data_IF_761938811153
#
_entry.id   IF_761938811153
#
_cell.length_a   1.000
_cell.length_b   1.000
_cell.length_c   1.000
_cell.angle_alpha   90.00
_cell.angle_beta   90.00
_cell.angle_gamma   90.00
#
_symmetry.space_group_name_H-M   'P 1'
#
loop_
_entity.id
_entity.type
_entity.pdbx_description
1 polymer ?
#
# COMPACT_ATOMS: atom_id res chain seq x y z
N UNK A 1 16.87 -21.04 3.67
CA UNK A 1 16.89 -20.00 5.48
C UNK A 1 16.11 -20.93 6.42
N UNK A 2 16.86 -20.99 7.68
CA UNK A 2 16.01 -21.10 8.91
C UNK A 2 15.16 -20.07 8.91
N UNK A 3 13.95 -20.80 9.57
CA UNK A 3 13.23 -20.01 10.24
C UNK A 3 13.77 -18.70 11.44
N UNK A 4 14.86 -19.45 12.22
CA UNK A 4 15.32 -18.48 13.17
C UNK A 4 16.21 -17.30 12.60
N UNK A 5 16.48 -17.88 11.26
CA UNK A 5 17.13 -16.85 10.88
C UNK A 5 16.61 -15.67 10.04
N UNK A 6 15.42 -16.24 9.46
CA UNK A 6 14.34 -15.21 8.78
C UNK A 6 14.19 -14.37 9.92
N UNK A 7 13.51 -14.72 11.26
CA UNK A 7 12.92 -13.93 12.51
C UNK A 7 14.16 -13.06 13.05
N UNK A 8 15.67 -13.40 13.01
CA UNK A 8 16.62 -12.43 13.34
C UNK A 8 16.76 -11.24 12.81
N UNK A 9 16.12 -11.18 11.17
CA UNK A 9 16.25 -10.39 10.42
C UNK A 9 14.86 -8.88 11.00
N UNK A 10 14.28 -8.81 11.70
CA UNK A 10 13.47 -8.52 12.44
C UNK A 10 13.79 -7.07 13.17
N UNK A 11 15.04 -7.11 13.53
CA UNK A 11 16.39 -6.37 14.06
C UNK A 11 16.83 -5.82 13.54
N UNK A 12 16.67 -6.18 12.49
CA UNK A 12 17.18 -5.38 10.71
C UNK A 12 16.50 -4.35 10.66
N UNK A 13 16.89 -2.62 10.77
CA UNK A 13 15.69 -1.92 10.42
C UNK A 13 15.36 -1.39 8.91
N UNK A 14 16.42 -1.88 7.94
CA UNK A 14 15.91 -2.27 6.16
C UNK A 14 14.62 -3.37 6.29
N UNK A 15 15.24 -4.20 7.00
CA UNK A 15 13.85 -5.78 6.48
C UNK A 15 12.28 -4.84 7.29
N UNK A 16 12.77 -4.83 8.33
CA UNK A 16 11.47 -3.98 9.17
C UNK A 16 11.11 -2.95 8.69
N UNK A 17 11.64 -1.98 8.04
CA UNK A 17 10.90 -0.59 7.70
C UNK A 17 10.23 -1.02 6.33
N UNK A 18 10.95 -1.87 5.25
CA UNK A 18 10.25 -2.35 3.89
C UNK A 18 8.90 -2.93 4.35
N UNK A 19 9.20 -4.07 5.39
CA UNK A 19 7.90 -4.94 5.39
C UNK A 19 6.91 -4.04 6.29
N UNK A 20 7.02 -3.32 7.05
CA UNK A 20 5.71 -2.49 7.58
C UNK A 20 5.34 -1.51 6.66
N UNK A 21 6.20 -1.14 5.96
CA UNK A 21 5.74 -0.17 4.50
C UNK A 21 4.47 -0.65 3.83
N UNK A 22 5.17 -2.19 3.35
CA UNK A 22 4.60 -3.23 2.77
C UNK A 22 3.17 -3.25 3.44
N UNK A 23 3.12 -3.92 4.75
CA UNK A 23 1.88 -3.94 5.66
C UNK A 23 0.87 -2.96 5.34
N UNK A 24 1.19 -1.82 5.53
CA UNK A 24 0.99 -0.60 5.44
C UNK A 24 -0.06 -0.61 4.46
N UNK A 25 0.77 -0.74 2.89
CA UNK A 25 0.42 -0.45 1.97
C UNK A 25 -1.15 -1.57 1.66
N UNK A 26 -0.35 -2.89 1.95
CA UNK A 26 -1.46 -4.14 1.93
C UNK A 26 -3.13 -4.10 2.27
N UNK A 27 -2.67 -3.26 3.36
CA UNK A 27 -3.96 -2.79 4.55
C UNK A 27 -4.87 -2.02 3.60
N UNK A 28 -4.49 -0.88 2.96
CA UNK A 28 -4.95 0.02 2.08
C UNK A 28 -5.70 -0.90 1.18
N UNK A 29 -4.99 -1.54 0.37
CA UNK A 29 -5.20 -2.44 -0.66
C UNK A 29 -6.56 -3.46 -0.61
N UNK A 30 -6.27 -3.96 0.26
CA UNK A 30 -7.70 -4.88 0.74
C UNK A 30 -8.52 -4.37 1.42
N UNK A 31 -8.61 -3.24 1.81
CA UNK A 31 -9.61 -2.17 2.36
C UNK A 31 -10.67 -1.60 1.36
N UNK A 32 -10.00 -1.72 0.50
CA UNK A 32 -10.84 -1.31 -0.79
C UNK A 32 -11.44 -2.17 -1.78
N UNK A 33 -10.77 -3.68 -2.03
CA UNK A 33 -11.36 -4.96 -2.64
C UNK A 33 -12.57 -5.58 -1.82
N UNK A 34 -12.12 -5.33 -0.03
CA UNK A 34 -13.18 -6.18 0.48
C UNK A 34 -14.16 -5.24 1.00
N UNK A 35 -14.07 -3.87 1.55
CA UNK A 35 -14.92 -3.03 2.22
C UNK A 35 -15.93 -2.16 1.38
N UNK A 36 -14.97 -1.91 0.41
CA UNK A 36 -15.33 -1.01 -0.57
C UNK A 36 -16.80 -0.86 -0.92
N UNK A 37 -17.52 -2.20 -1.33
CA UNK A 37 -18.73 -2.53 -1.86
C UNK A 37 -19.57 -2.25 -0.86
N UNK A 38 -19.47 -3.00 0.38
CA UNK A 38 -20.23 -2.14 1.81
C UNK A 38 -19.88 -0.70 2.04
N UNK A 39 -19.02 -0.16 1.94
CA UNK A 39 -19.00 1.49 2.00
C UNK A 39 -20.02 2.12 1.44
N UNK A 40 -20.38 1.59 -0.06
CA UNK A 40 -20.68 2.27 -0.96
C UNK A 40 -22.46 1.78 -1.41
N UNK A 41 -22.54 1.11 -0.13
CA UNK A 41 -24.22 0.36 0.11
C UNK A 41 -24.92 1.42 0.04
N UNK A 42 -26.14 1.30 -0.93
CA UNK A 42 -27.13 2.10 -0.64
C UNK A 42 -26.94 3.54 -1.54
N UNK A 43 -25.47 3.26 -2.10
CA UNK A 43 -25.26 5.21 -2.89
C UNK A 43 -25.83 5.35 -3.80
N UNK A 44 -26.65 6.46 -4.00
CA UNK A 44 -27.75 6.99 -5.25
C UNK A 44 -27.10 8.14 -5.67
N UNK A 45 -26.38 8.27 -6.91
CA UNK A 45 -26.18 9.87 -7.79
C UNK A 45 -26.35 9.55 -9.43
N UNK A 46 -25.45 10.26 -9.63
CA UNK A 46 -25.71 10.18 -11.50
C UNK A 46 -25.60 9.16 -12.37
N UNK A 47 -25.60 8.80 -13.43
CA UNK A 47 -25.74 7.39 -13.76
C UNK A 47 -24.38 7.28 -13.81
N UNK A 48 -23.21 7.99 -14.28
CA UNK A 48 -21.73 7.52 -14.44
C UNK A 48 -21.27 7.09 -12.71
N UNK A 49 -21.81 7.93 -11.70
CA UNK A 49 -21.58 7.29 -10.29
C UNK A 49 -22.18 6.08 -9.85
N UNK A 50 -23.32 5.78 -10.18
CA UNK A 50 -24.11 4.60 -10.24
C UNK A 50 -23.15 3.28 -10.79
N UNK A 51 -22.56 3.89 -11.94
CA UNK A 51 -21.81 3.11 -12.56
C UNK A 51 -20.51 2.19 -12.29
N UNK A 52 -20.14 3.69 -11.61
CA UNK A 52 -18.98 3.61 -10.88
C UNK A 52 -18.90 2.80 -9.62
N UNK A 53 -19.75 3.20 -8.94
CA UNK A 53 -20.22 2.25 -7.70
C UNK A 53 -20.63 0.42 -7.80
N UNK A 54 -21.23 0.28 -8.74
CA UNK A 54 -21.72 -1.15 -9.43
C UNK A 54 -20.23 -1.96 -9.76
N UNK A 55 -18.91 -0.90 -10.22
CA UNK A 55 -18.41 -1.87 -10.19
C UNK A 55 -16.59 -1.47 -10.23
N UNK A 56 -17.18 -0.64 -9.03
CA UNK A 56 -15.94 -0.09 -8.32
C UNK A 56 -14.32 -0.78 -7.99
N UNK A 57 -14.84 -2.21 -7.58
CA UNK A 57 -14.05 -3.28 -8.00
C UNK A 57 -13.01 -4.02 -8.70
N UNK A 58 -13.96 -3.97 -9.96
CA UNK A 58 -13.27 -3.95 -11.04
C UNK A 58 -12.47 -2.94 -11.70
N UNK A 59 -12.83 -1.33 -11.73
CA UNK A 59 -12.60 -0.37 -12.42
C UNK A 59 -11.01 -0.23 -11.13
N UNK A 60 -10.93 -0.36 -9.90
CA UNK A 60 -9.36 -0.73 -9.08
C UNK A 60 -8.69 -1.64 -9.53
N UNK A 61 -9.64 -2.92 -10.14
CA UNK A 61 -8.42 -3.57 -10.41
C UNK A 61 -7.46 -3.49 -11.60
N UNK A 62 -8.55 -2.76 -12.79
CA UNK A 62 -8.24 -2.69 -14.24
C UNK A 62 -6.94 -1.04 -14.15
N UNK A 63 -7.27 -0.61 -13.21
CA UNK A 63 -6.44 0.89 -13.56
C UNK A 63 -5.37 0.36 -12.82
N UNK A 64 -5.33 -0.47 -11.40
CA UNK A 64 -4.34 -0.86 -10.94
C UNK A 64 -3.12 -1.98 -11.79
N UNK A 65 -3.80 -2.52 -12.76
CA UNK A 65 -2.98 -3.16 -14.47
C UNK A 65 -2.06 -2.18 -15.23
N UNK A 66 -3.33 -1.25 -15.67
CA UNK A 66 -2.83 -0.20 -16.39
C UNK A 66 -1.82 0.63 -15.40
N UNK A 67 -1.65 1.10 -14.76
CA UNK A 67 -0.97 1.83 -13.60
C UNK A 67 0.40 0.75 -13.47
N UNK A 68 0.70 -0.50 -13.66
CA UNK A 68 1.69 -1.36 -13.86
C UNK A 68 2.47 -0.71 -14.96
N UNK A 69 1.88 -0.39 -15.75
CA UNK A 69 2.50 -0.33 -17.56
C UNK A 69 3.09 0.76 -17.19
N UNK A 70 2.30 1.81 -16.66
CA UNK A 70 2.64 3.41 -16.95
C UNK A 70 3.76 3.74 -15.82
N UNK A 71 3.61 2.82 -14.57
CA UNK A 71 5.11 3.25 -13.56
C UNK A 71 5.64 2.11 -13.86
N UNK A 72 5.81 1.55 -14.76
CA UNK A 72 7.26 0.93 -15.21
C UNK A 72 7.90 2.01 -16.18
N UNK A 73 7.63 2.38 -17.15
CA UNK A 73 7.53 3.64 -17.79
C UNK A 73 8.42 4.67 -17.13
N UNK A 74 7.35 5.45 -15.69
CA UNK A 74 7.59 6.80 -15.02
C UNK A 74 9.09 6.08 -14.14
N UNK A 75 9.08 4.91 -13.68
CA UNK A 75 10.49 4.33 -12.92
C UNK A 75 11.44 4.73 -13.75
N UNK A 76 11.26 4.55 -15.02
CA UNK A 76 13.20 4.85 -16.09
C UNK A 76 13.66 6.04 -15.68
N UNK A 77 12.51 7.71 -15.81
CA UNK A 77 12.58 8.63 -16.20
C UNK A 77 12.64 9.18 -14.59
N UNK A 78 12.13 8.89 -13.17
CA UNK A 78 11.90 9.21 -12.34
C UNK A 78 12.34 8.49 -10.93
N UNK A 79 13.30 9.16 -10.33
CA UNK A 79 13.56 8.95 -8.82
C UNK A 79 12.52 8.14 -8.06
N UNK A 80 12.83 6.21 -8.10
CA UNK A 80 12.09 5.69 -7.11
C UNK A 80 11.00 6.33 -5.79
N UNK A 81 11.80 7.38 -4.81
CA UNK A 81 11.47 7.40 -3.83
C UNK A 81 10.66 8.47 -4.02
N UNK A 82 10.66 9.82 -4.98
CA UNK A 82 10.03 10.28 -5.36
C UNK A 82 8.77 9.96 -5.96
N UNK A 83 8.56 8.91 -6.73
CA UNK A 83 7.48 8.28 -6.90
C UNK A 83 6.44 7.54 -5.73
N UNK A 84 7.37 7.11 -5.01
CA UNK A 84 7.12 6.41 -3.62
C UNK A 84 5.98 7.60 -2.87
N UNK A 85 6.87 8.41 -2.85
CA UNK A 85 6.48 9.70 -2.03
C UNK A 85 5.33 9.98 -2.43
N UNK A 86 5.24 10.91 -3.97
CA UNK A 86 4.23 11.43 -4.43
C UNK A 86 2.64 10.60 -4.67
N UNK A 87 2.99 9.18 -5.08
CA UNK A 87 1.95 8.15 -4.99
C UNK A 87 1.39 7.90 -3.74
N UNK A 88 2.22 8.07 -2.74
CA UNK A 88 1.61 7.48 -1.50
C UNK A 88 0.92 8.76 -0.91
N UNK A 89 1.55 10.02 -1.08
CA UNK A 89 0.65 11.19 -0.64
C UNK A 89 -1.24 11.04 -1.22
N UNK A 90 -0.65 10.78 -2.63
CA UNK A 90 -2.16 11.06 -3.53
C UNK A 90 -2.89 9.83 -2.90
N UNK A 91 -2.25 8.51 -2.69
CA UNK A 91 -3.35 7.34 -1.98
C UNK A 91 -3.64 8.10 -1.05
N UNK A 92 -3.04 8.49 0.39
CA UNK A 92 -3.50 9.17 1.26
C UNK A 92 -4.27 10.37 1.24
N UNK A 93 -4.10 11.31 0.31
CA UNK A 93 -5.28 12.14 -0.08
C UNK A 93 -7.15 11.56 -0.91
N UNK A 94 -6.80 10.31 -1.09
CA UNK A 94 -7.90 9.72 -1.64
C UNK A 94 -8.38 8.76 -0.42
N UNK A 95 -8.34 8.51 0.14
CA UNK A 95 -8.82 7.78 1.69
C UNK A 95 -8.99 8.78 2.33
N UNK A 96 -8.30 9.81 2.29
CA UNK A 96 -8.90 11.09 3.47
C UNK A 96 -9.74 11.80 2.85
N UNK A 97 -10.25 12.17 1.96
CA UNK A 97 -11.35 12.96 1.12
C UNK A 97 -12.69 11.98 1.04
N UNK A 98 -12.34 10.71 0.70
CA UNK A 98 -13.59 9.43 1.02
C UNK A 98 -13.90 9.09 2.24
N UNK A 99 -12.86 9.61 3.68
CA UNK A 99 -13.70 9.67 4.75
C UNK A 99 -14.32 10.63 5.16
N UNK A 100 -13.67 12.32 5.02
CA UNK A 100 -14.59 13.08 5.06
C UNK A 100 -15.42 13.73 4.44
N UNK A 101 -15.61 13.45 2.93
CA UNK A 101 -16.96 13.64 2.16
C UNK A 101 -18.15 12.52 2.41
N UNK A 102 -17.80 11.29 2.38
CA UNK A 102 -18.22 10.48 2.15
C UNK A 102 -18.05 9.51 0.81
N UNK A 103 -19.59 8.85 0.53
CA UNK A 103 -19.42 7.79 -0.43
C UNK A 103 -19.02 8.73 -1.87
N UNK A 104 -20.15 10.11 -1.88
CA UNK A 104 -20.13 10.75 -3.03
C UNK A 104 -18.63 10.89 -3.75
N UNK A 105 -17.48 11.39 -2.97
CA UNK A 105 -15.87 11.22 -3.31
C UNK A 105 -15.18 9.64 -3.23
N UNK A 106 -15.80 8.79 -2.43
CA UNK A 106 -15.17 7.31 -2.63
C UNK A 106 -15.78 6.96 -3.86
N UNK A 107 -16.38 6.64 -4.37
CA UNK A 107 -16.98 5.95 -5.34
C UNK A 107 -16.03 6.41 -6.81
N UNK A 108 -15.57 7.70 -6.33
CA UNK A 108 -14.79 8.01 -7.90
C UNK A 108 -13.32 7.71 -7.19
N UNK A 109 -12.98 8.16 -5.92
CA UNK A 109 -11.38 8.46 -6.06
C UNK A 109 -10.98 6.85 -5.06
N UNK A 110 -11.97 6.07 -4.78
CA UNK A 110 -10.88 4.90 -4.18
C UNK A 110 -10.38 3.75 -5.11
N UNK A 111 -11.34 3.69 -5.95
CA UNK A 111 -11.06 3.09 -7.49
C UNK A 111 -10.19 3.90 -8.27
N UNK A 112 -9.70 4.83 -8.60
CA UNK A 112 -8.84 5.54 -9.24
C UNK A 112 -7.79 5.26 -8.31
N UNK A 113 -7.41 5.47 -7.00
CA UNK A 113 -6.33 5.41 -6.11
C UNK A 113 -5.98 3.75 -6.73
N UNK A 114 -6.22 2.90 -7.42
CA UNK A 114 -5.59 1.63 -8.01
C UNK A 114 -4.84 1.95 -9.17
N UNK A 115 -4.61 2.80 -9.84
CA UNK A 115 -3.47 2.98 -10.61
C UNK A 115 -2.22 3.85 -9.87
N UNK A 116 -2.35 4.70 -8.74
CA UNK A 116 -1.50 4.86 -7.92
C UNK A 116 -0.91 3.78 -6.96
N UNK A 117 -1.53 2.84 -6.71
CA UNK A 117 -0.96 1.54 -5.93
C UNK A 117 -0.12 0.94 -6.74
N UNK A 118 -0.64 0.65 -7.84
CA UNK A 118 -0.27 -0.34 -8.74
C UNK A 118 1.43 -0.48 -8.87
N UNK A 119 2.36 0.53 -8.35
CA UNK A 119 3.97 -0.02 -7.98
C UNK A 119 4.45 0.62 -7.20
N UNK A 120 3.50 0.45 -6.10
CA UNK A 120 3.81 0.71 -4.63
C UNK A 120 4.60 -0.64 -3.86
N UNK A 121 3.35 -1.88 -4.25
CA UNK A 121 4.56 -3.48 -3.34
C UNK A 121 5.39 -3.81 -4.47
N UNK A 122 5.59 -3.72 -5.52
CA UNK A 122 6.65 -4.29 -6.50
C UNK A 122 7.72 -3.49 -6.54
N UNK A 123 7.71 -2.13 -6.61
CA UNK A 123 9.06 -1.46 -5.93
C UNK A 123 9.56 -1.38 -4.69
N UNK A 124 8.49 -1.69 -3.54
CA UNK A 124 9.00 -1.36 -1.97
C UNK A 124 9.57 -2.99 -1.70
N UNK A 125 9.04 -4.06 -2.38
CA UNK A 125 9.44 -5.64 -2.32
C UNK A 125 11.06 -5.52 -2.94
N UNK A 126 11.11 -5.22 -4.86
CA UNK A 126 12.24 -5.26 -4.80
C UNK A 126 13.48 -4.40 -4.21
N UNK A 127 13.19 -3.09 -4.08
CA UNK A 127 14.59 -2.07 -2.93
C UNK A 127 14.36 -3.03 -1.77
N UNK A 128 13.17 -3.73 -1.03
CA UNK A 128 13.69 -4.20 0.69
C UNK A 128 14.51 -5.29 0.49
N UNK A 129 14.50 -6.08 -0.83
CA UNK A 129 15.09 -7.32 -0.67
C UNK A 129 16.50 -6.69 -1.48
N UNK A 130 16.90 -6.01 -2.05
CA UNK A 130 18.42 -5.54 -2.68
C UNK A 130 18.63 -5.19 -1.55
N UNK A 131 18.35 -4.39 -0.42
CA UNK A 131 19.51 -3.93 0.54
C UNK A 131 20.05 -4.99 1.52
N UNK A 132 19.66 -6.66 0.64
CA UNK A 132 20.48 -7.30 1.36
C UNK A 132 20.91 -8.51 0.48
N UNK A 133 22.16 -8.81 0.58
CA UNK A 133 23.45 -9.90 0.26
C UNK A 133 22.17 -10.98 -0.41
N UNK A 134 22.80 -11.61 -1.99
CA UNK A 134 21.78 -12.76 -2.21
C UNK A 134 21.29 -13.86 -1.42
N UNK A 135 22.46 -14.41 -0.57
CA UNK A 135 22.07 -14.97 0.49
C UNK A 135 20.85 -15.46 0.86
N UNK A 136 20.85 -13.69 1.73
CA UNK A 136 19.38 -13.06 2.28
C UNK A 136 17.98 -12.81 1.86
N UNK A 137 18.10 -12.72 0.19
CA UNK A 137 16.85 -12.61 -0.38
C UNK A 137 15.81 -13.74 -0.07
N UNK A 138 15.83 -14.67 -0.02
CA UNK A 138 14.96 -15.55 0.69
C UNK A 138 14.18 -15.30 2.06
N UNK A 139 15.25 -15.02 2.95
CA UNK A 139 14.47 -14.80 4.08
C UNK A 139 14.16 -13.34 4.39
N UNK A 140 14.37 -12.64 3.67
CA UNK A 140 13.98 -11.20 3.33
C UNK A 140 12.81 -10.97 2.52
N UNK A 141 12.48 -11.99 1.66
CA UNK A 141 11.37 -12.49 0.66
C UNK A 141 10.44 -12.90 1.44
N UNK A 142 10.88 -14.07 2.55
CA UNK A 142 9.91 -14.62 3.09
C UNK A 142 9.51 -13.88 4.56
N UNK A 143 10.26 -13.26 4.97
CA UNK A 143 9.76 -12.04 6.05
C UNK A 143 8.57 -10.99 5.16
N UNK A 144 8.95 -10.39 4.13
CA UNK A 144 7.71 -9.57 3.51
C UNK A 144 6.61 -10.45 3.35
N UNK A 145 6.67 -11.18 2.27
CA UNK A 145 5.17 -12.20 2.59
C UNK A 145 4.64 -12.36 3.67
N UNK A 146 5.35 -12.61 5.10
CA UNK A 146 4.96 -12.80 6.07
C UNK A 146 4.08 -11.52 6.32
N UNK A 147 4.86 -10.33 6.24
CA UNK A 147 4.00 -9.12 6.83
C UNK A 147 2.70 -8.71 5.74
N UNK A 148 2.74 -8.92 4.16
CA UNK A 148 1.81 -8.81 3.48
C UNK A 148 0.60 -9.82 3.95
N UNK A 149 0.97 -11.69 4.22
CA UNK A 149 -0.34 -12.20 4.70
C UNK A 149 -1.23 -11.64 5.88
N UNK A 150 -0.10 -11.13 7.01
CA UNK A 150 -0.70 -11.01 8.46
C UNK A 150 -1.01 -9.53 7.63
N UNK A 151 -0.90 -8.43 7.35
CA UNK A 151 -1.90 -7.56 6.89
C UNK A 151 -2.82 -7.65 6.29
N UNK A 152 -3.07 -8.59 5.43
CA UNK A 152 -4.49 -8.93 4.49
C UNK A 152 -4.95 -9.78 5.31
N UNK A 153 -4.97 -10.18 6.12
CA UNK A 153 -6.10 -11.01 7.30
C UNK A 153 -6.76 -10.34 8.38
N UNK A 154 -5.51 -9.10 8.61
CA UNK A 154 -5.90 -8.26 10.31
C UNK A 154 -6.25 -7.32 9.70
N UNK A 155 -6.16 -6.61 8.63
CA UNK A 155 -6.15 -5.35 8.09
C UNK A 155 -7.88 -5.11 7.89
N UNK A 156 -8.85 -5.82 7.44
CA UNK A 156 -10.06 -6.35 6.56
C UNK A 156 -10.78 -6.37 8.28
N UNK A 157 -10.12 -7.58 9.54
CA UNK A 157 -11.09 -7.28 10.14
C UNK A 157 -10.92 -6.35 11.55
N UNK A 158 -9.94 -5.46 11.41
CA UNK A 158 -9.47 -4.42 12.37
C UNK A 158 -10.36 -2.87 11.61
N UNK A 159 -11.09 -2.91 10.36
CA UNK A 159 -11.75 -2.01 10.20
C UNK A 159 -13.32 -2.44 10.42
N UNK A 160 -13.45 -4.01 9.91
CA UNK A 160 -14.69 -4.13 10.75
C UNK A 160 -14.89 -3.90 12.40
N UNK A 161 -14.27 -4.29 13.08
CA UNK A 161 -14.38 -4.29 14.97
C UNK A 161 -14.33 -2.85 14.73
N UNK A 162 -13.58 -1.78 14.01
CA UNK A 162 -13.43 -0.38 14.76
C UNK A 162 -15.34 0.38 13.97
N UNK A 163 -14.96 0.00 12.61
CA UNK A 163 -16.91 0.33 12.35
C UNK A 163 -18.14 -0.34 13.35
N UNK A 164 -17.72 -1.39 13.71
CA UNK A 164 -18.94 -2.16 14.85
C UNK A 164 -18.32 -1.40 16.24
N UNK A 165 -17.81 -0.74 16.41
CA UNK A 165 -17.10 -0.12 18.14
C UNK A 165 -17.89 1.17 18.35
N UNK A 166 -16.95 1.88 16.89
CA UNK A 166 -17.52 3.75 17.44
C UNK A 166 -18.40 4.04 15.84
N UNK A 167 -18.75 3.16 14.97
CA UNK A 167 -19.90 3.76 14.28
C UNK A 167 -20.87 3.05 14.24
N UNK A 168 -21.47 1.89 15.35
CA UNK A 168 -22.47 1.60 14.98
C UNK A 168 -22.68 0.59 13.59
N UNK A 169 -21.79 0.20 13.07
CA UNK A 169 -21.85 -0.99 11.79
C UNK A 169 -21.48 -0.10 10.41
N UNK A 170 -21.10 1.39 10.46
CA UNK A 170 -20.81 2.27 9.29
C UNK A 170 -19.63 2.07 9.20
N UNK A 171 -19.38 1.41 7.72
CA UNK A 171 -18.26 1.18 7.29
C UNK A 171 -17.17 2.61 7.07
N UNK A 172 -17.67 3.46 6.82
CA UNK A 172 -16.91 4.75 6.72
C UNK A 172 -15.60 5.38 8.39
N UNK A 173 -16.31 4.13 9.13
CA UNK A 173 -15.62 4.52 10.42
C UNK A 173 -13.84 3.73 9.53
N UNK A 174 -14.68 2.45 9.48
CA UNK A 174 -13.63 1.18 8.87
C UNK A 174 -12.34 2.34 7.62
N UNK A 175 -12.85 3.05 7.08
CA UNK A 175 -12.12 3.88 6.29
C UNK A 175 -11.71 5.02 6.54
N UNK A 176 -11.86 5.23 7.67
CA UNK A 176 -11.13 6.65 8.83
C UNK A 176 -9.77 5.58 9.17
N UNK A 177 -10.07 4.78 9.88
CA UNK A 177 -8.86 3.34 10.05
C UNK A 177 -7.98 3.29 8.85
N UNK A 178 -8.67 2.88 7.80
CA UNK A 178 -7.40 2.83 6.50
C UNK A 178 -7.05 3.96 5.99
N UNK A 179 -7.74 5.81 6.33
CA UNK A 179 -6.59 7.04 6.10
C UNK A 179 -6.25 6.69 6.57
N UNK A 180 -5.77 6.09 8.50
CA UNK A 180 -4.36 6.08 9.05
C UNK A 180 -3.37 5.75 8.74
N UNK A 181 -3.81 4.26 8.25
CA UNK A 181 -2.71 3.35 7.60
C UNK A 181 -2.19 3.98 6.20
N UNK A 182 -3.03 4.79 5.29
CA UNK A 182 -2.29 5.35 4.32
C UNK A 182 -1.38 6.63 4.61
N UNK A 183 -1.74 7.41 5.88
CA UNK A 183 -1.49 8.22 6.05
C UNK A 183 0.07 8.11 6.94
N UNK A 184 0.07 6.64 7.40
CA UNK A 184 1.28 5.99 8.21
C UNK A 184 2.56 5.64 6.54
N UNK A 185 1.57 5.20 6.01
CA UNK A 185 2.39 4.88 4.37
C UNK A 185 3.25 6.15 4.22
N UNK A 186 2.24 7.49 3.83
CA UNK A 186 3.07 8.31 3.32
C UNK A 186 4.15 9.18 4.02
N UNK A 187 3.78 8.92 5.45
CA UNK A 187 4.96 9.03 6.29
C UNK A 187 6.12 9.03 5.77
N UNK A 188 6.01 7.59 6.06
CA UNK A 188 7.28 5.92 5.83
C UNK A 188 7.72 6.93 3.88
N UNK A 189 7.19 6.99 3.15
CA UNK A 189 7.32 7.41 2.22
C UNK A 189 8.27 9.07 1.96
N UNK A 190 7.93 10.12 3.04
CA UNK A 190 8.24 11.07 2.82
C UNK A 190 9.42 11.06 3.24
N UNK A 191 9.62 10.20 4.92
CA UNK A 191 11.04 10.04 5.18
C UNK A 191 12.18 9.38 4.53
N UNK A 192 10.96 8.42 3.56
CA UNK A 192 12.46 7.71 2.32
C UNK A 192 12.90 8.76 1.45
N UNK A 193 12.15 9.32 0.73
CA UNK A 193 12.58 10.46 0.16
C UNK A 193 13.19 11.51 0.59
N UNK A 194 13.07 11.87 1.90
CA UNK A 194 14.16 13.22 2.50
C UNK A 194 15.12 12.33 3.18
N UNK A 195 15.46 11.36 3.78
CA UNK A 195 16.40 11.01 4.52
C UNK A 195 17.69 9.78 3.58
N UNK A 196 16.64 9.14 2.92
CA UNK A 196 17.23 8.38 1.94
C UNK A 196 18.02 7.02 3.04
N UNK A 197 17.41 6.53 3.60
CA UNK A 197 17.72 5.56 4.93
C UNK A 197 18.66 4.54 4.31
N UNK A 198 17.52 3.62 3.32
CA UNK A 198 18.20 2.55 2.20
C UNK A 198 19.42 2.81 1.33
N UNK A 199 20.41 4.22 1.39
CA UNK A 199 21.25 4.26 0.10
C UNK A 199 22.20 3.46 0.57
N UNK A 200 23.22 4.11 1.97
CA UNK A 200 23.96 3.18 1.58
C UNK A 200 23.74 1.53 1.43
N UNK A 201 22.77 0.73 1.86
CA UNK A 201 22.52 -0.72 1.45
C UNK A 201 22.42 -1.00 -0.07
N UNK A 202 21.87 -0.22 -0.32
CA UNK A 202 21.68 -0.13 -1.70
C UNK A 202 22.84 -0.33 -2.71
N UNK A 203 23.80 1.07 -2.09
CA UNK A 203 25.04 0.71 -2.88
C UNK A 203 25.91 0.13 -2.71
N UNK A 204 26.05 -0.82 -1.34
CA UNK A 204 26.83 -1.94 -0.66
C UNK A 204 26.51 -3.18 -1.71
N UNK A 205 25.19 -3.49 -1.78
CA UNK A 205 24.76 -4.23 -3.07
C UNK A 205 24.57 -4.20 -4.32
N UNK A 206 24.96 -3.42 -4.52
CA UNK A 206 25.62 -3.12 -5.71
C UNK A 206 26.93 -2.98 -6.48
N UNK A 207 27.97 -2.71 -5.61
CA UNK A 207 29.10 -3.31 -5.60
C UNK A 207 29.34 -4.04 -5.25
N UNK A 208 28.50 -5.33 -4.67
CA UNK A 208 28.62 -6.72 -4.22
C UNK A 208 28.40 -7.48 -5.56
N UNK A 209 27.72 -6.77 -6.51
CA UNK A 209 27.52 -7.96 -7.97
C UNK A 209 28.66 -7.27 -9.00
N UNK A 210 29.40 -6.47 -8.78
CA UNK A 210 30.24 -6.57 -9.91
C UNK A 210 31.73 -6.92 -9.32
N UNK A 211 32.07 -7.20 -8.17
CA UNK A 211 33.22 -7.66 -7.24
C UNK A 211 33.29 -9.38 -7.26
#
# INVERSE_FOLDING_TARGET
ASVRHTLSLLGNAHALGFSMAIALYVACEVAIFVWLPTFLEGFTGTNTAMMFAAYAVMIFFVLRAVGRFLGAWILRIVDWKLVMMAFTAIIFGCFLASALIGKSAAVFLLPLSGLFMSMIYPTLNSKGISCFPKSDHGAVAGLILFFTAASAAFAPLLMAVASDMFGGGDMRIGFVLATGFAGLLFVMGLVNWIANPAAAALKAADQSEYS
#
